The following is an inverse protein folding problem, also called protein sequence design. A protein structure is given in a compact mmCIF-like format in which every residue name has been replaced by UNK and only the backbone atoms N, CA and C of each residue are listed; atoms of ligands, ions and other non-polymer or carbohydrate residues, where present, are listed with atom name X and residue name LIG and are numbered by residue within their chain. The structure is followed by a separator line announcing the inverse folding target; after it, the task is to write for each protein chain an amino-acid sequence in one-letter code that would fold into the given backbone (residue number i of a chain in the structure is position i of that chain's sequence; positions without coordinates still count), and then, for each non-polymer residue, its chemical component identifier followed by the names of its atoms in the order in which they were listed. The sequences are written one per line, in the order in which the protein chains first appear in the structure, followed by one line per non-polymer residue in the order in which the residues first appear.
data_IF_260847686095
#
_entry.id   IF_260847686095
#
_cell.length_a   1.000
_cell.length_b   1.000
_cell.length_c   1.000
_cell.angle_alpha   90.00
_cell.angle_beta   90.00
_cell.angle_gamma   90.00
#
_symmetry.space_group_name_H-M   'P 1'
#
loop_
_entity.id
_entity.type
_entity.pdbx_description
1 polymer ?
#
# COMPACT_ATOMS: atom_id res chain seq x y z
N UNK A 1 -4.75 -0.74 15.70
CA UNK A 1 -3.51 -0.81 14.68
C UNK A 1 -3.77 -1.39 13.22
N UNK A 2 -4.82 -2.47 13.31
CA UNK A 2 -5.24 -3.27 12.01
C UNK A 2 -5.62 -2.33 10.83
N UNK A 3 -7.10 -1.13 11.30
CA UNK A 3 -7.16 -0.20 10.27
C UNK A 3 -6.46 0.59 10.30
N UNK A 4 -5.67 1.53 10.86
CA UNK A 4 -4.58 2.25 10.52
C UNK A 4 -3.64 1.56 9.29
N UNK A 5 -2.44 0.87 9.66
CA UNK A 5 -2.24 -0.24 8.74
C UNK A 5 -2.95 -0.42 7.20
N UNK A 6 -4.10 -0.82 7.13
CA UNK A 6 -4.93 -1.57 6.06
C UNK A 6 -4.92 0.13 5.36
N UNK A 7 -5.03 1.26 5.89
CA UNK A 7 -5.58 2.40 5.28
C UNK A 7 -4.48 2.99 4.58
N UNK A 8 -2.87 3.07 5.46
CA UNK A 8 -2.18 3.81 5.26
C UNK A 8 -1.33 2.76 4.45
N UNK A 9 -1.32 1.47 4.24
CA UNK A 9 -0.45 0.66 2.90
C UNK A 9 -1.19 1.00 1.40
N UNK A 10 -2.44 1.24 1.81
CA UNK A 10 -2.91 1.26 0.44
C UNK A 10 -2.85 2.87 -0.19
N UNK A 11 -2.85 3.64 0.59
CA UNK A 11 -2.62 5.08 0.58
C UNK A 11 -1.41 5.30 -0.17
N UNK A 12 -0.18 4.67 0.13
CA UNK A 12 1.31 4.76 0.13
C UNK A 12 1.35 3.83 -1.33
N UNK A 13 0.52 2.65 -1.33
CA UNK A 13 0.51 2.14 -2.86
C UNK A 13 0.32 3.16 -3.78
N UNK A 14 -1.38 3.29 -3.41
CA UNK A 14 -1.55 4.62 -4.90
C UNK A 14 -1.04 5.65 -4.94
N UNK A 15 -0.36 6.47 -4.09
CA UNK A 15 0.48 7.40 -4.66
C UNK A 15 1.64 7.31 -5.47
N UNK A 16 2.57 5.92 -4.64
CA UNK A 16 3.57 5.73 -5.25
C UNK A 16 3.36 4.89 -7.22
N UNK A 17 1.87 4.64 -7.19
CA UNK A 17 1.42 4.11 -8.65
C UNK A 17 1.06 5.83 -8.88
N UNK A 18 0.51 6.44 -8.45
CA UNK A 18 -0.05 7.68 -9.10
C UNK A 18 1.35 8.33 -9.36
N UNK A 19 2.23 8.53 -8.85
CA UNK A 19 3.69 9.14 -8.75
C UNK A 19 4.39 8.55 -10.36
N UNK A 20 4.51 7.18 -10.05
CA UNK A 20 4.98 6.83 -11.71
C UNK A 20 4.38 6.92 -12.47
N UNK A 21 3.14 7.21 -12.82
CA UNK A 21 1.96 7.52 -13.68
C UNK A 21 1.92 9.57 -14.34
N UNK A 22 2.44 9.83 -13.04
CA UNK A 22 2.55 11.39 -13.49
C UNK A 22 4.09 11.80 -14.30
N UNK A 23 5.00 11.09 -13.95
CA UNK A 23 6.58 10.99 -14.27
C UNK A 23 6.53 10.03 -15.82
N UNK A 24 5.44 9.62 -16.30
CA UNK A 24 5.16 8.62 -17.47
C UNK A 24 6.00 7.36 -17.69
N UNK A 25 6.82 7.17 -19.00
CA UNK A 25 7.85 6.49 -18.94
C UNK A 25 9.26 6.72 -18.32
N UNK A 26 9.06 7.98 -18.16
CA UNK A 26 10.58 8.00 -16.57
C UNK A 26 10.08 7.76 -15.37
N UNK A 27 8.92 7.61 -14.98
CA UNK A 27 8.40 7.28 -13.62
C UNK A 27 8.83 5.85 -13.63
N UNK A 28 8.98 4.92 -14.21
CA UNK A 28 9.40 3.41 -14.75
C UNK A 28 10.80 3.20 -14.73
N UNK A 29 11.74 4.09 -15.03
CA UNK A 29 12.66 3.83 -15.16
C UNK A 29 13.61 3.84 -13.77
N UNK A 30 14.38 3.31 -13.54
CA UNK A 30 15.47 3.47 -11.84
C UNK A 30 16.21 4.59 -11.74
N UNK A 31 16.36 5.32 -12.96
CA UNK A 31 16.92 7.06 -12.93
C UNK A 31 15.98 7.55 -12.03
N UNK A 32 14.47 7.65 -12.12
CA UNK A 32 13.64 8.25 -11.36
C UNK A 32 13.06 7.46 -9.60
N UNK A 33 13.12 8.26 -8.59
CA UNK A 33 12.77 7.79 -6.99
C UNK A 33 11.23 7.07 -7.27
N UNK A 34 10.85 7.03 -8.48
CA UNK A 34 9.02 6.86 -8.16
C UNK A 34 8.75 5.79 -8.01
N UNK A 35 9.49 4.67 -9.34
CA UNK A 35 9.54 3.72 -9.57
C UNK A 35 9.68 2.11 -8.10
N UNK A 36 10.52 2.82 -7.36
CA UNK A 36 11.25 2.37 -5.78
C UNK A 36 10.29 2.79 -4.95
N UNK A 37 9.48 3.89 -4.55
CA UNK A 37 8.79 3.81 -3.91
C UNK A 37 7.57 3.01 -4.17
N UNK A 38 6.93 3.55 -5.24
CA UNK A 38 6.11 2.19 -5.62
C UNK A 38 6.16 0.65 -5.39
N UNK A 39 7.61 -0.15 -5.45
CA UNK A 39 8.15 -1.49 -5.39
C UNK A 39 7.77 -1.54 -3.49
N UNK A 40 8.25 -0.11 -2.71
CA UNK A 40 8.92 -0.36 -1.45
C UNK A 40 7.40 -0.34 -0.92
N UNK A 41 6.28 0.29 -1.52
CA UNK A 41 5.15 0.69 -0.81
C UNK A 41 4.55 -0.78 -0.78
N UNK A 42 4.25 -1.57 -2.03
CA UNK A 42 4.08 -2.80 -2.17
C UNK A 42 3.74 -3.83 -0.58
N UNK A 43 5.10 -3.89 -0.52
CA UNK A 43 5.39 -4.98 0.72
C UNK A 43 4.41 -4.62 1.94
N UNK A 44 4.27 -3.68 1.78
CA UNK A 44 3.60 -2.89 3.22
C UNK A 44 2.09 -3.52 3.21
N UNK A 45 1.29 -3.59 2.21
CA UNK A 45 0.14 -4.96 1.78
C UNK A 45 0.10 -6.52 2.15
N UNK A 46 1.70 -7.00 1.97
CA UNK A 46 1.50 -8.22 2.80
C UNK A 46 2.43 -8.39 3.76
N UNK A 47 3.28 -8.16 4.20
CA UNK A 47 4.38 -8.28 5.46
C UNK A 47 3.54 -8.16 6.70
N UNK A 48 3.95 -8.48 7.98
CA UNK A 48 3.40 -8.43 9.22
C UNK A 48 1.62 -8.56 9.24
N UNK A 49 1.17 -9.04 8.24
CA UNK A 49 -0.53 -9.85 7.53
C UNK A 49 -1.08 -8.47 6.63
N UNK A 50 -1.60 -9.35 5.72
CA UNK A 50 -1.57 -9.32 4.38
C UNK A 50 -2.62 -8.19 4.78
N UNK A 51 -3.32 -7.26 3.45
CA UNK A 51 -4.89 -6.15 3.33
C UNK A 51 -6.10 -7.31 3.81
N UNK A 52 -5.76 -8.35 3.33
CA UNK A 52 -7.06 -9.28 3.52
C UNK A 52 -7.37 -9.56 5.10
N UNK A 53 -5.76 -10.21 5.76
CA UNK A 53 -6.31 -10.30 6.99
C UNK A 53 -6.61 -9.34 7.85
N UNK A 54 -5.80 -7.90 7.78
CA UNK A 54 -6.49 -6.93 8.12
C UNK A 54 -7.54 -6.66 8.06
N UNK A 55 -8.36 -6.66 7.11
CA UNK A 55 -9.60 -6.69 6.77
C UNK A 55 -10.68 -8.30 7.62
N UNK A 56 -10.43 -9.19 7.64
CA UNK A 56 -10.44 -10.12 8.33
C UNK A 56 -10.64 -10.00 9.65
N UNK A 57 -9.18 -9.22 10.28
CA UNK A 57 -9.38 -8.92 12.02
C UNK A 57 -10.40 -7.83 12.50
N UNK A 58 -10.27 -6.51 11.24
CA UNK A 58 -11.43 -5.53 11.76
C UNK A 58 -12.62 -6.00 11.50
N UNK A 59 -13.08 -6.79 10.93
CA UNK A 59 -14.13 -7.62 10.55
C UNK A 59 -14.59 -8.01 11.96
N UNK A 60 -14.25 -9.39 12.04
CA UNK A 60 -14.35 -9.58 13.70
C UNK A 60 -14.26 -8.97 14.54
N UNK A 61 -13.95 -7.38 14.86
CA UNK A 61 -13.79 -7.27 16.35
C UNK A 61 -15.19 -6.29 15.93
N UNK A 62 -15.76 -5.43 14.40
CA UNK A 62 -17.02 -4.95 14.57
C UNK A 62 -18.31 -6.03 14.54
N UNK A 63 -18.41 -6.95 14.26
CA UNK A 63 -19.05 -7.98 14.73
C UNK A 63 -19.27 -8.40 15.89
N UNK A 64 -18.49 -8.15 16.74
CA UNK A 64 -18.14 -9.15 18.15
C UNK A 64 -19.34 -7.64 19.09
N UNK A 65 -18.99 -6.63 18.19
CA UNK A 65 -20.12 -5.60 19.14
C UNK A 65 -21.51 -5.19 19.07
#
# INVERSE_FOLDING_TARGET
AAEAKLFASDVAVKAGRECVQIFGGYGYLTDFPAERHYRDAKITEIYEGTSEIMKLVIAEEVLKQ
#
